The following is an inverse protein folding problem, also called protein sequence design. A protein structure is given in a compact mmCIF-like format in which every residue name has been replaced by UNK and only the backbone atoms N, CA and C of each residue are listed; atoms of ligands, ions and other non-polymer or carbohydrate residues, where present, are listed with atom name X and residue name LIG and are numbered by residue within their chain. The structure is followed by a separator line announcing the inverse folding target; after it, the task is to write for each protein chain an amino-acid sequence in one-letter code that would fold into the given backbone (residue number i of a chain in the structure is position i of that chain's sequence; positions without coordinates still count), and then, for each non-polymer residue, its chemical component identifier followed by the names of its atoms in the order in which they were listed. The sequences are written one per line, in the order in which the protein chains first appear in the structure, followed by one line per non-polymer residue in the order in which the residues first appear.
data_IF_048127729519
#
_entry.id   IF_048127729519
#
_cell.length_a   1.000
_cell.length_b   1.000
_cell.length_c   1.000
_cell.angle_alpha   90.00
_cell.angle_beta   90.00
_cell.angle_gamma   90.00
#
_symmetry.space_group_name_H-M   'P 1'
#
loop_
_entity.id
_entity.type
_entity.pdbx_description
1 polymer ?
#
# COMPACT_ATOMS: atom_id res chain seq x y z
N UNK A 1 -4.92 -8.62 -6.39
CA UNK A 1 -3.89 -9.78 -6.33
C UNK A 1 -2.56 -8.92 -6.04
N UNK A 2 -2.59 -7.87 -6.97
CA UNK A 2 -1.16 -6.57 -6.90
C UNK A 2 -1.23 -6.07 -5.42
N UNK A 3 -2.14 -5.50 -4.70
CA UNK A 3 -2.03 -4.71 -3.53
C UNK A 3 -1.10 -5.22 -2.47
N UNK A 4 -1.61 -7.26 -2.55
CA UNK A 4 -0.87 -8.62 -1.71
C UNK A 4 0.71 -8.31 -1.77
N UNK A 5 0.95 -8.51 -3.28
CA UNK A 5 2.13 -8.57 -3.46
C UNK A 5 2.93 -7.40 -3.02
N UNK A 6 2.22 -6.42 -2.74
CA UNK A 6 2.92 -5.07 -2.32
C UNK A 6 3.22 -5.02 -1.27
N UNK A 7 1.94 -5.57 -0.28
CA UNK A 7 1.90 -4.98 0.72
C UNK A 7 3.09 -6.83 1.92
N UNK A 8 3.18 -7.74 1.28
CA UNK A 8 4.07 -8.95 1.78
C UNK A 8 5.23 -9.02 0.93
N UNK A 9 5.25 -8.37 -0.15
CA UNK A 9 6.38 -8.79 -1.23
C UNK A 9 5.79 -10.77 -2.02
N UNK A 10 6.93 -10.93 -2.67
CA UNK A 10 6.64 -11.89 -3.47
C UNK A 10 8.00 -12.41 -4.06
N UNK A 11 8.26 -14.06 -3.96
CA UNK A 11 9.51 -14.52 -4.65
C UNK A 11 8.76 -15.78 -6.16
N UNK A 12 9.41 -14.98 -6.93
CA UNK A 12 8.77 -15.75 -8.48
C UNK A 12 9.98 -16.85 -8.78
N UNK A 13 9.60 -17.64 -8.98
CA UNK A 13 10.67 -18.87 -9.76
C UNK A 13 11.13 -18.15 -11.16
N UNK A 14 12.19 -18.23 -11.58
CA UNK A 14 12.60 -17.81 -13.21
C UNK A 14 12.02 -18.87 -14.18
N UNK A 15 11.48 -19.00 -15.15
CA UNK A 15 11.18 -19.96 -16.23
C UNK A 15 12.03 -19.32 -17.69
N UNK A 16 12.40 -20.13 -18.24
CA UNK A 16 12.93 -19.69 -19.41
C UNK A 16 12.40 -18.76 -20.34
N UNK A 17 10.85 -18.97 -20.23
CA UNK A 17 10.28 -18.02 -21.03
C UNK A 17 10.10 -16.83 -20.76
N UNK A 18 10.04 -16.23 -19.33
CA UNK A 18 10.15 -15.38 -18.74
C UNK A 18 11.76 -14.50 -19.14
N UNK A 19 12.70 -15.51 -18.69
CA UNK A 19 13.90 -15.06 -19.19
C UNK A 19 13.69 -14.61 -20.62
N UNK A 20 13.86 -14.97 -21.50
CA UNK A 20 13.81 -14.80 -22.84
C UNK A 20 12.91 -13.82 -22.88
N UNK A 21 11.95 -13.53 -22.40
CA UNK A 21 10.97 -12.28 -22.76
C UNK A 21 11.63 -10.47 -21.54
N UNK A 22 12.25 -10.77 -20.41
CA UNK A 22 12.69 -9.84 -19.95
C UNK A 22 13.44 -9.38 -20.95
N UNK A 23 14.52 -10.48 -21.35
CA UNK A 23 15.48 -10.22 -22.12
C UNK A 23 15.04 -9.33 -23.72
N UNK A 24 14.23 -9.99 -24.22
CA UNK A 24 13.58 -9.02 -25.02
C UNK A 24 13.18 -7.47 -25.13
N UNK A 25 12.85 -7.38 -23.47
CA UNK A 25 12.29 -5.91 -22.97
C UNK A 25 13.00 -5.66 -22.46
N UNK A 26 15.08 -5.87 -22.85
CA UNK A 26 16.30 -5.25 -22.28
C UNK A 26 16.79 -5.61 -21.25
N UNK A 27 16.06 -6.33 -20.18
CA UNK A 27 16.42 -6.60 -18.86
C UNK A 27 16.61 -8.08 -18.88
N UNK A 28 18.57 -8.22 -19.20
CA UNK A 28 19.25 -9.45 -19.10
C UNK A 28 19.18 -10.12 -17.84
N UNK A 29 18.84 -11.58 -17.55
CA UNK A 29 18.95 -11.90 -15.98
C UNK A 29 20.14 -12.89 -15.86
N UNK A 30 20.43 -12.94 -15.00
CA UNK A 30 22.36 -13.88 -15.22
C UNK A 30 21.63 -15.45 -14.90
N UNK A 31 22.57 -16.15 -15.76
CA UNK A 31 22.11 -17.75 -15.96
C UNK A 31 21.18 -18.27 -14.50
N UNK A 32 22.60 -18.02 -13.48
CA UNK A 32 22.24 -18.53 -11.89
C UNK A 32 21.03 -17.91 -11.31
N UNK A 33 19.87 -16.83 -11.91
CA UNK A 33 19.23 -16.35 -11.48
C UNK A 33 17.76 -16.75 -11.35
N UNK A 34 17.69 -17.83 -10.48
CA UNK A 34 16.48 -18.79 -10.18
C UNK A 34 15.29 -17.71 -9.78
N UNK A 35 15.46 -16.66 -8.85
CA UNK A 35 14.00 -16.21 -8.84
C UNK A 35 14.02 -14.38 -8.67
N UNK A 36 13.19 -13.75 -9.16
CA UNK A 36 12.73 -12.59 -9.14
C UNK A 36 12.34 -12.58 -7.65
N UNK A 37 13.02 -11.82 -6.79
CA UNK A 37 12.57 -11.02 -5.16
C UNK A 37 11.89 -9.49 -5.90
N UNK A 38 10.28 -9.74 -5.28
CA UNK A 38 9.42 -8.16 -5.30
C UNK A 38 9.50 -7.76 -3.88
N UNK A 39 10.30 -7.03 -3.65
CA UNK A 39 10.15 -6.51 -1.73
C UNK A 39 8.82 -5.88 -1.61
N UNK A 40 8.60 -6.69 -0.31
CA UNK A 40 7.21 -6.07 0.71
C UNK A 40 7.65 -4.27 0.27
N UNK A 41 6.27 -3.91 0.67
CA UNK A 41 5.79 -2.51 1.02
C UNK A 41 4.66 -2.33 1.52
N UNK A 42 4.68 -2.46 3.17
CA UNK A 42 4.35 -2.80 3.80
C UNK A 42 2.95 -1.46 4.06
N UNK A 43 2.67 -1.05 3.02
CA UNK A 43 1.47 0.66 3.29
C UNK A 43 0.81 0.31 4.15
N UNK A 44 0.10 -0.89 4.35
CA UNK A 44 -1.11 -0.76 5.52
C UNK A 44 -0.85 -1.17 7.03
N UNK A 45 0.11 -2.18 7.10
CA UNK A 45 0.90 -2.40 8.01
C UNK A 45 1.57 -1.16 8.68
N UNK A 46 2.67 -0.53 8.33
CA UNK A 46 3.52 0.31 8.41
C UNK A 46 2.62 1.94 8.94
N UNK A 47 2.08 1.98 7.65
CA UNK A 47 0.78 3.35 7.56
C UNK A 47 -0.02 2.94 8.89
N UNK A 48 -0.28 1.90 9.17
CA UNK A 48 -1.51 1.41 10.73
C UNK A 48 -0.36 1.91 12.03
N UNK A 49 0.93 1.77 12.07
CA UNK A 49 1.74 1.92 13.04
C UNK A 49 2.17 2.96 13.15
N UNK A 50 2.42 3.80 11.83
CA UNK A 50 2.78 5.01 12.12
C UNK A 50 1.68 6.22 12.36
N UNK A 51 0.11 6.03 12.06
CA UNK A 51 -0.51 6.79 12.42
C UNK A 51 -1.43 6.32 13.61
N UNK A 52 -1.33 5.16 14.24
CA UNK A 52 -2.41 4.69 15.19
C UNK A 52 -2.38 5.88 16.46
N UNK A 53 -1.66 5.88 17.40
CA UNK A 53 -1.62 7.17 17.78
C UNK A 53 -2.73 8.16 17.96
N UNK A 54 -2.51 8.69 16.32
CA UNK A 54 -3.49 9.93 16.17
C UNK A 54 -4.51 9.03 15.75
N UNK A 55 -4.86 8.24 15.56
CA UNK A 55 -6.41 7.67 14.99
C UNK A 55 -7.04 7.82 16.58
N UNK A 56 -6.01 7.15 17.69
CA UNK A 56 -6.64 6.27 18.38
C UNK A 56 -7.11 8.19 19.52
N UNK A 57 -6.25 9.05 19.72
CA UNK A 57 -6.73 10.47 19.90
C UNK A 57 -7.71 11.17 19.36
N UNK A 58 -7.54 10.60 18.36
CA UNK A 58 -9.12 11.21 17.58
C UNK A 58 -10.29 10.61 17.91
N UNK A 59 -10.58 9.37 17.99
CA UNK A 59 -11.49 8.57 18.42
C UNK A 59 -11.65 9.06 19.92
N UNK A 60 -10.73 9.08 20.50
CA UNK A 60 -11.41 9.68 22.18
C UNK A 60 -12.17 10.70 21.87
N UNK A 61 -11.24 11.93 21.59
CA UNK A 61 -12.21 12.89 21.04
C UNK A 61 -13.61 12.91 20.73
N UNK A 62 -13.53 12.02 18.94
CA UNK A 62 -14.87 11.88 18.53
C UNK A 62 -15.97 11.44 19.70
N UNK A 63 -15.77 10.58 20.88
CA UNK A 63 -16.55 9.35 21.57
C UNK A 63 -17.03 10.80 22.77
N UNK A 64 -15.87 11.39 23.51
CA UNK A 64 -16.47 12.80 24.32
C UNK A 64 -17.55 13.21 23.62
N UNK A 65 -17.35 13.94 22.49
CA UNK A 65 -18.12 14.53 22.15
C UNK A 65 -19.79 14.30 21.85
N UNK A 66 -19.60 12.79 21.11
CA UNK A 66 -21.29 12.33 20.90
C UNK A 66 -21.25 12.08 21.93
N UNK A 67 -21.17 11.47 23.35
CA UNK A 67 -21.80 12.12 24.64
C UNK A 67 -22.57 13.00 24.64
N UNK A 68 -21.60 14.51 24.60
CA UNK A 68 -22.38 15.89 25.01
C UNK A 68 -23.59 15.90 23.93
N UNK A 69 -23.21 15.74 22.66
CA UNK A 69 -24.25 15.62 21.75
C UNK A 69 -25.25 14.62 21.28
N UNK A 70 -25.40 13.69 21.59
CA UNK A 70 -26.07 12.31 21.06
C UNK A 70 -25.94 11.72 19.77
N UNK A 71 -24.60 11.82 19.56
CA UNK A 71 -24.40 11.42 18.22
C UNK A 71 -24.14 9.74 18.28
N UNK A 72 -24.43 9.13 17.36
CA UNK A 72 -24.74 7.19 16.87
C UNK A 72 -23.34 6.86 16.59
N UNK A 73 -22.78 5.68 17.11
CA UNK A 73 -21.83 5.11 17.32
C UNK A 73 -21.37 4.65 16.23
N UNK A 74 -22.47 4.59 15.48
CA UNK A 74 -22.10 3.93 13.67
C UNK A 74 -21.52 5.75 12.92
N UNK A 75 -22.02 6.69 13.29
CA UNK A 75 -21.04 7.87 12.63
C UNK A 75 -20.02 8.22 13.13
N UNK A 76 -19.82 7.63 14.76
CA UNK A 76 -18.19 7.85 15.12
C UNK A 76 -17.23 6.64 14.23
N UNK A 77 -17.76 5.57 14.16
CA UNK A 77 -17.11 4.84 13.40
C UNK A 77 -16.82 4.85 12.01
N UNK A 78 -18.04 5.82 11.60
CA UNK A 78 -17.54 6.08 10.12
C UNK A 78 -16.71 7.20 9.83
N UNK A 79 -16.80 7.91 10.90
CA UNK A 79 -15.68 8.83 10.84
C UNK A 79 -14.30 8.64 11.33
N UNK A 80 -14.05 7.70 11.59
CA UNK A 80 -12.70 7.23 12.14
C UNK A 80 -12.36 6.31 10.91
N UNK A 81 -13.34 5.10 10.48
CA UNK A 81 -12.78 4.46 9.27
C UNK A 81 -12.37 5.54 7.99
N UNK A 82 -12.89 6.59 8.02
CA UNK A 82 -12.46 7.66 6.90
C UNK A 82 -11.25 8.54 7.03
N UNK A 83 -11.20 8.83 8.48
CA UNK A 83 -9.51 8.95 8.56
C UNK A 83 -8.13 8.23 8.57
N UNK A 84 -8.29 7.07 8.77
CA UNK A 84 -8.02 5.75 8.83
C UNK A 84 -7.52 6.01 7.43
N UNK A 85 -8.71 5.56 6.40
CA UNK A 85 -8.48 5.66 4.96
C UNK A 85 -7.73 6.36 4.39
N UNK A 86 -7.74 7.79 4.78
CA UNK A 86 -7.14 8.96 4.40
C UNK A 86 -5.72 8.83 4.66
N UNK A 87 -5.33 8.40 5.90
CA UNK A 87 -3.68 9.07 6.49
C UNK A 87 -3.37 7.00 6.24
N UNK A 88 -3.70 6.17 5.78
CA UNK A 88 -3.38 5.36 5.15
C UNK A 88 -2.88 5.42 3.44
N UNK A 89 -4.36 5.44 2.85
CA UNK A 89 -3.72 6.60 1.65
C UNK A 89 -2.59 7.29 1.18
N UNK A 90 -2.51 8.61 2.03
CA UNK A 90 -1.23 9.36 2.13
C UNK A 90 -0.08 8.51 2.34
N UNK A 91 0.25 7.66 3.34
CA UNK A 91 1.20 7.19 3.66
C UNK A 91 1.52 6.38 2.07
N UNK A 92 0.42 5.72 1.29
CA UNK A 92 1.16 4.81 0.65
C UNK A 92 1.42 5.49 -1.06
N UNK A 93 0.81 6.88 -0.88
CA UNK A 93 1.41 8.00 -1.47
C UNK A 93 3.33 8.37 -1.64
N UNK A 94 3.27 8.69 -0.28
CA UNK A 94 4.11 8.78 0.57
C UNK A 94 5.70 7.85 0.60
N UNK A 95 5.49 6.76 0.50
CA UNK A 95 6.11 5.73 0.62
C UNK A 95 7.38 5.66 -0.73
N UNK A 96 8.15 5.67 -0.17
CA UNK A 96 9.45 5.67 -1.30
C UNK A 96 10.29 4.82 -0.78
N UNK A 97 10.29 3.78 -0.08
CA UNK A 97 11.06 2.66 0.34
C UNK A 97 10.36 1.46 0.77
N UNK A 98 10.90 0.04 0.01
CA UNK A 98 11.77 -0.25 -0.81
C UNK A 98 11.80 0.44 -2.24
N UNK A 99 12.35 0.95 -3.06
CA UNK A 99 12.79 1.89 -3.96
C UNK A 99 12.60 0.68 -5.13
N UNK A 100 11.76 1.33 -6.32
CA UNK A 100 11.54 0.72 -7.97
C UNK A 100 13.11 0.16 -8.30
N UNK A 101 13.34 -0.90 -8.84
CA UNK A 101 14.49 -1.15 -9.48
C UNK A 101 14.41 -0.23 -10.85
N UNK A 102 15.67 -0.05 -11.02
CA UNK A 102 16.38 1.25 -12.07
C UNK A 102 15.13 0.73 -13.36
N UNK A 103 14.86 -0.41 -13.71
CA UNK A 103 14.43 -0.68 -15.22
C UNK A 103 12.82 -0.50 -15.06
N UNK A 104 12.35 -0.82 -13.69
CA UNK A 104 11.11 -1.04 -13.34
C UNK A 104 10.80 0.88 -13.79
N UNK A 105 11.52 1.35 -12.87
CA UNK A 105 11.22 2.98 -13.21
C UNK A 105 11.30 3.77 -14.32
N UNK A 106 12.54 3.45 -15.57
CA UNK A 106 12.31 3.73 -16.65
C UNK A 106 11.11 2.79 -17.51
N UNK A 107 10.62 1.81 -17.71
CA UNK A 107 9.46 1.66 -18.05
C UNK A 107 8.13 2.06 -18.10
N UNK A 108 8.05 2.66 -15.93
CA UNK A 108 7.20 3.27 -15.54
C UNK A 108 7.01 4.54 -15.89
N UNK A 109 8.09 5.27 -16.11
CA UNK A 109 8.07 6.64 -16.11
C UNK A 109 8.32 7.63 -14.94
N UNK A 110 8.31 6.67 -14.11
CA UNK A 110 8.28 7.00 -12.20
C UNK A 110 8.71 6.26 -10.96
N UNK A 111 9.31 6.81 -10.09
CA UNK A 111 10.11 6.44 -9.44
C UNK A 111 9.01 6.04 -7.94
N UNK A 112 8.21 6.23 -8.47
CA UNK A 112 7.26 6.18 -7.20
C UNK A 112 6.90 4.52 -6.61
N UNK A 113 7.46 3.54 -5.92
CA UNK A 113 7.26 2.72 -6.03
C UNK A 113 5.46 1.88 -5.59
N UNK A 114 4.59 2.47 -5.72
CA UNK A 114 3.40 2.40 -5.53
C UNK A 114 2.22 2.83 -5.75
N UNK A 115 2.84 4.25 -7.01
CA UNK A 115 1.55 5.45 -7.79
C UNK A 115 1.94 5.06 -8.70
N UNK A 116 1.54 4.23 -9.45
CA UNK A 116 1.38 4.14 -11.14
C UNK A 116 0.19 5.26 -11.84
N UNK A 117 -0.93 4.41 -12.32
CA UNK A 117 -2.09 5.41 -12.44
C UNK A 117 -2.99 5.72 -10.87
N UNK A 118 -2.17 5.52 -9.90
CA UNK A 118 -2.94 5.89 -8.49
C UNK A 118 -4.34 4.97 -8.23
N UNK A 119 -4.79 4.05 -9.18
CA UNK A 119 -6.21 3.23 -8.99
C UNK A 119 -6.12 2.43 -7.46
N UNK A 120 -4.72 1.92 -7.13
CA UNK A 120 -4.75 0.92 -6.22
C UNK A 120 -4.90 1.60 -4.48
N UNK A 121 -4.51 2.63 -4.67
CA UNK A 121 -4.21 4.17 -3.44
C UNK A 121 -5.94 4.20 -3.39
N UNK A 122 -6.23 4.69 -5.13
CA UNK A 122 -7.74 5.03 -4.63
C UNK A 122 -8.92 4.39 -4.15
N UNK A 123 -8.98 2.95 -4.42
CA UNK A 123 -9.52 1.50 -4.09
C UNK A 123 -9.40 1.10 -3.29
N UNK A 124 -8.69 1.79 -2.19
CA UNK A 124 -8.34 1.59 -0.59
C UNK A 124 -9.92 2.29 0.33
N UNK A 125 -10.46 0.73 0.73
CA UNK A 125 -11.33 1.65 1.42
C UNK A 125 -11.83 0.89 2.71
N UNK A 126 -12.70 1.46 3.61
CA UNK A 126 -13.20 0.56 4.87
C UNK A 126 -14.19 0.32 5.13
N UNK A 127 -14.63 -0.88 6.00
CA UNK A 127 -16.23 -1.11 6.43
C UNK A 127 -16.55 -0.91 7.78
N UNK A 128 -18.28 -0.69 7.84
CA UNK A 128 -18.08 -0.56 9.26
C UNK A 128 -19.61 -1.78 9.32
N UNK A 129 -19.23 -2.51 9.81
CA UNK A 129 -20.40 -3.69 10.52
C UNK A 129 -21.22 -3.20 11.67
N UNK A 130 -22.58 -3.54 11.54
CA UNK A 130 -23.59 -3.00 12.30
C UNK A 130 -24.01 -4.54 12.98
#
# INVERSE_FOLDING_TARGET
MIAAVHEFGCRIAVTDRMRNYLAAKGLYLKKETQYINIPERSFIRAGWDENEEGIVQKVEDLVNRALENGDSMNDIMETVGLLAKGRLQVYARDLRNPANHPFTTEEKGSSNPLVDTGEMIGSMDYEVES
#
